data_IF_921783472128
#
_entry.id   IF_921783472128
#
_cell.length_a   1.000
_cell.length_b   1.000
_cell.length_c   1.000
_cell.angle_alpha   90.00
_cell.angle_beta   90.00
_cell.angle_gamma   90.00
#
_symmetry.space_group_name_H-M   'P 1'
#
loop_
_entity.id
_entity.type
_entity.pdbx_description
1 polymer ?
#
# COMPACT_ATOMS: atom_id res chain seq x y z
N UNK A 1 9.79 -8.90 15.43
CA UNK A 1 9.92 -7.93 15.92
C UNK A 1 9.81 -7.27 17.05
N UNK A 2 10.16 -7.61 18.22
CA UNK A 2 9.62 -7.88 19.30
C UNK A 2 9.15 -6.88 20.15
N UNK A 3 9.52 -5.56 20.08
CA UNK A 3 8.81 -3.91 20.49
C UNK A 3 7.54 -4.10 19.92
N UNK A 4 7.09 -4.54 18.70
CA UNK A 4 5.54 -4.14 18.43
C UNK A 4 4.42 -5.46 19.05
N UNK A 5 4.89 -6.44 19.01
CA UNK A 5 4.23 -7.65 19.55
C UNK A 5 4.10 -7.70 20.94
N UNK A 6 5.41 -6.79 21.95
CA UNK A 6 5.24 -6.91 23.41
C UNK A 6 4.60 -5.53 24.19
N UNK A 7 3.91 -4.84 22.24
CA UNK A 7 3.51 -3.39 22.86
C UNK A 7 4.04 -2.31 23.44
N UNK A 8 5.45 -2.62 23.52
CA UNK A 8 6.43 -1.56 24.07
C UNK A 8 5.95 -0.19 22.66
N UNK A 9 6.03 -0.57 21.73
CA UNK A 9 5.50 0.71 20.56
C UNK A 9 4.70 0.40 19.69
N UNK A 10 4.08 1.66 19.43
CA UNK A 10 2.92 1.74 17.71
C UNK A 10 3.87 1.91 16.52
N UNK A 11 3.68 1.35 15.81
CA UNK A 11 3.94 1.73 14.27
C UNK A 11 3.15 2.27 13.69
N UNK A 12 3.43 3.23 13.08
CA UNK A 12 2.52 4.35 12.24
C UNK A 12 3.00 4.63 11.08
N UNK A 13 2.95 4.03 10.04
CA UNK A 13 3.50 4.59 8.15
C UNK A 13 2.75 5.84 7.62
N UNK A 14 2.87 6.54 7.30
CA UNK A 14 2.46 7.38 6.58
C UNK A 14 2.89 7.85 5.16
N UNK A 15 2.06 7.72 4.08
CA UNK A 15 2.90 8.01 2.92
C UNK A 15 3.05 9.18 2.58
N UNK A 16 4.46 8.46 1.61
CA UNK A 16 5.63 10.27 1.28
C UNK A 16 5.59 9.76 -0.52
N UNK A 17 4.32 10.17 -1.15
CA UNK A 17 4.61 10.14 -2.36
C UNK A 17 5.88 10.83 -3.13
N UNK A 18 7.09 10.09 -3.55
CA UNK A 18 8.18 10.91 -3.74
C UNK A 18 8.31 10.45 -5.61
N UNK A 19 8.02 9.50 -6.40
CA UNK A 19 8.07 8.98 -7.95
C UNK A 19 7.42 9.32 -8.07
N UNK A 20 5.97 9.20 -8.21
CA UNK A 20 4.88 9.51 -9.95
C UNK A 20 3.94 8.89 -8.97
N UNK A 21 2.59 8.59 -10.25
CA UNK A 21 1.24 8.19 -10.22
C UNK A 21 1.59 6.56 -8.98
N UNK A 22 2.63 5.41 -9.62
CA UNK A 22 3.26 4.43 -8.84
C UNK A 22 3.40 4.35 -8.33
N UNK A 23 3.77 5.55 -7.19
CA UNK A 23 3.65 5.37 -5.69
C UNK A 23 2.25 5.51 -5.22
N UNK A 24 1.47 6.75 -5.76
CA UNK A 24 0.13 6.41 -5.38
C UNK A 24 -0.50 5.50 -5.52
N UNK A 25 -0.36 4.77 -6.60
CA UNK A 25 -0.90 3.50 -6.66
C UNK A 25 -0.60 2.10 -5.59
N UNK A 26 0.56 2.38 -5.47
CA UNK A 26 0.97 1.37 -4.31
C UNK A 26 0.52 1.59 -2.91
N UNK A 27 0.61 3.01 -2.58
CA UNK A 27 0.08 3.16 -1.58
C UNK A 27 -1.22 2.90 -1.20
N UNK A 28 -2.09 3.31 -2.02
CA UNK A 28 -3.49 3.47 -2.24
C UNK A 28 -3.90 1.43 -2.08
N UNK A 29 -3.16 0.77 -2.87
CA UNK A 29 -3.44 -0.64 -2.78
C UNK A 29 -2.93 -1.27 -1.44
N UNK A 30 -1.73 -0.50 -0.61
CA UNK A 30 -1.57 -1.08 0.54
C UNK A 30 -2.83 -1.12 1.50
N UNK A 31 -3.59 0.46 1.38
CA UNK A 31 -4.58 0.65 2.28
C UNK A 31 -6.14 -0.39 1.70
N UNK A 32 -6.02 -0.37 0.04
CA UNK A 32 -6.73 -1.75 0.36
C UNK A 32 -6.71 -2.47 1.24
N UNK A 33 -5.92 -3.28 1.05
CA UNK A 33 -4.95 -4.44 2.26
C UNK A 33 -5.24 -4.03 2.97
N UNK A 34 -5.90 -2.75 3.68
CA UNK A 34 -5.99 -2.77 5.44
C UNK A 34 -7.17 -2.84 5.65
N UNK A 35 -8.26 -2.49 4.45
CA UNK A 35 -9.39 -2.97 4.32
C UNK A 35 -9.93 -4.25 4.86
N UNK A 36 -8.89 -5.44 4.76
CA UNK A 36 -9.06 -6.87 4.96
C UNK A 36 -7.68 -7.22 5.98
N UNK A 37 -7.16 -5.45 7.44
CA UNK A 37 -5.95 -6.19 7.76
C UNK A 37 -4.92 -6.88 7.54
N UNK A 38 -4.34 -6.82 5.80
CA UNK A 38 -3.02 -7.34 5.60
C UNK A 38 -2.11 -6.15 4.78
N UNK A 39 -1.98 -4.93 5.82
CA UNK A 39 -1.41 -3.91 5.30
C UNK A 39 0.28 -4.42 5.09
N UNK A 40 0.46 -4.66 6.58
CA UNK A 40 2.32 -5.06 6.51
C UNK A 40 2.17 -5.84 5.78
N UNK A 41 1.85 -7.32 5.30
CA UNK A 41 2.12 -8.19 4.27
C UNK A 41 2.27 -7.52 2.99
N UNK A 42 1.39 -7.07 2.77
CA UNK A 42 1.05 -5.98 1.69
C UNK A 42 2.21 -4.96 1.87
N UNK A 43 2.55 -4.63 2.38
CA UNK A 43 3.56 -3.29 2.41
C UNK A 43 4.71 -4.11 1.83
N UNK A 44 5.07 -5.10 2.85
CA UNK A 44 6.34 -6.24 2.65
C UNK A 44 6.36 -6.39 0.97
N UNK A 45 5.35 -7.11 0.71
CA UNK A 45 5.15 -7.53 -0.80
C UNK A 45 5.75 -6.47 -1.73
N UNK A 46 5.15 -5.23 -1.69
CA UNK A 46 5.85 -4.17 -2.31
C UNK A 46 6.90 -4.06 -2.26
N UNK A 47 7.58 -4.07 -0.83
CA UNK A 47 8.92 -3.29 -1.26
C UNK A 47 9.85 -4.71 -1.27
N UNK A 48 9.76 -5.71 -1.72
CA UNK A 48 10.11 -7.14 -2.02
C UNK A 48 10.41 -7.16 -3.63
N UNK A 49 8.88 -6.59 -4.07
CA UNK A 49 9.09 -6.86 -5.28
C UNK A 49 8.78 -5.40 -5.92
N UNK A 50 9.98 -4.60 -5.32
CA UNK A 50 10.29 -3.10 -6.13
C UNK A 50 11.13 -3.76 -7.08
N UNK A 51 10.91 -3.08 -8.17
CA UNK A 51 11.93 -3.26 -9.42
C UNK A 51 12.35 -2.24 -10.55
N UNK A 52 12.60 -0.86 -9.87
CA UNK A 52 13.21 0.02 -10.39
C UNK A 52 12.25 1.30 -10.66
N UNK A 53 11.79 2.72 -11.19
CA UNK A 53 11.11 3.43 -11.32
C UNK A 53 10.60 3.08 -12.59
N UNK A 54 9.12 3.89 -13.09
CA UNK A 54 9.04 3.52 -14.72
C UNK A 54 8.98 2.16 -15.32
N UNK A 55 9.15 0.85 -14.54
CA UNK A 55 8.93 -0.30 -14.87
C UNK A 55 8.30 -1.49 -15.28
N UNK A 56 6.60 -0.88 -14.49
CA UNK A 56 5.46 -1.19 -14.86
C UNK A 56 5.33 -1.92 -13.85
N UNK A 57 6.23 -2.43 -12.64
CA UNK A 57 6.11 -3.21 -11.27
C UNK A 57 4.86 -2.61 -10.30
N UNK A 58 4.41 -1.70 -10.52
CA UNK A 58 3.55 -1.10 -9.63
C UNK A 58 2.48 -0.76 -10.53
N UNK A 59 2.24 -1.59 -11.58
CA UNK A 59 0.77 -1.51 -12.21
C UNK A 59 -0.62 -2.17 -11.39
N UNK A 60 -1.57 -1.30 -12.12
CA UNK A 60 -2.97 -2.13 -11.64
C UNK A 60 -2.74 -3.60 -11.80
N UNK A 61 -2.13 -4.03 -12.67
CA UNK A 61 -2.06 -5.92 -12.48
C UNK A 61 -1.78 -6.01 -11.74
N UNK A 62 -0.18 -6.03 -11.67
CA UNK A 62 0.87 -6.35 -10.65
C UNK A 62 0.29 -6.34 -9.48
N UNK A 63 -0.52 -5.08 -8.87
CA UNK A 63 -1.23 -4.60 -7.66
C UNK A 63 -1.97 -5.50 -6.88
N UNK A 64 -2.79 -6.06 -8.00
CA UNK A 64 -4.09 -6.63 -7.94
C UNK A 64 -3.22 -8.28 -7.91
N UNK A 65 -2.39 -8.52 -8.72
CA UNK A 65 -1.80 -9.76 -8.48
C UNK A 65 -0.89 -10.37 -7.02
N UNK A 66 -0.47 -8.97 -6.63
CA UNK A 66 0.28 -8.81 -4.92
C UNK A 66 -1.11 -9.61 -4.51
N UNK A 67 -2.05 -8.73 -4.45
CA UNK A 67 -3.19 -8.86 -3.32
C UNK A 67 -4.06 -10.33 -3.13
N UNK A 68 -3.96 -10.78 -4.77
CA UNK A 68 -4.45 -12.37 -4.99
C UNK A 68 -3.48 -13.52 -4.13
N UNK A 69 -2.27 -12.81 -4.90
CA UNK A 69 -1.10 -14.21 -4.16
C UNK A 69 -1.19 -14.05 -2.61
N UNK A 70 -1.69 -12.84 -2.05
CA UNK A 70 -1.94 -12.85 -0.49
C UNK A 70 -3.15 -13.55 -0.24
N UNK A 71 -3.90 -14.29 -1.20
CA UNK A 71 -4.89 -14.56 -0.42
C UNK A 71 -6.32 -13.65 0.03
N UNK A 72 -5.97 -12.15 -0.22
CA UNK A 72 -6.72 -11.22 -0.38
C UNK A 72 -8.39 -11.45 -1.18
N UNK A 73 -9.88 -11.07 -0.47
CA UNK A 73 -10.76 -10.69 -1.12
C UNK A 73 -10.55 -9.93 -2.77
N UNK A 74 -10.67 -10.46 -3.60
CA UNK A 74 -10.30 -10.49 -4.62
C UNK A 74 -11.12 -9.25 -5.31
N UNK A 75 -12.82 -9.23 -4.79
CA UNK A 75 -14.01 -8.29 -5.00
C UNK A 75 -13.50 -7.19 -4.77
N UNK A 76 -13.70 -6.99 -2.87
CA UNK A 76 -13.19 -6.29 -2.13
C UNK A 76 -12.18 -5.35 -2.37
N UNK A 77 -11.43 -5.80 -3.00
CA UNK A 77 -9.84 -5.50 -3.45
C UNK A 77 -9.85 -4.46 -4.65
N UNK A 78 -10.51 -5.11 -5.49
CA UNK A 78 -10.62 -4.28 -6.63
C UNK A 78 -11.89 -3.09 -6.95
N UNK A 79 -12.76 -3.35 -5.65
CA UNK A 79 -13.62 -2.41 -6.10
C UNK A 79 -12.93 -1.01 -4.59
N UNK A 80 -12.16 -1.07 -4.23
CA UNK A 80 -11.76 -0.76 -3.50
C UNK A 80 -10.50 0.15 -4.40
N UNK A 81 -9.82 -0.43 -5.03
CA UNK A 81 -8.79 -0.06 -5.82
C UNK A 81 -9.45 1.15 -7.08
N UNK A 82 -10.88 0.43 -7.36
CA UNK A 82 -11.01 1.24 -8.74
C UNK A 82 -12.32 2.25 -8.19
N UNK A 83 -12.54 2.63 -7.08
CA UNK A 83 -13.15 3.90 -5.92
C UNK A 83 -11.82 4.49 -6.14
N UNK A 84 -10.96 4.38 -6.29
CA UNK A 84 -9.23 5.09 -5.44
C UNK A 84 -9.77 5.59 -4.24
N UNK A 85 -10.57 4.66 -3.11
CA UNK A 85 -11.40 4.82 -1.93
C UNK A 85 -10.10 5.73 -0.99
N UNK A 86 -8.56 5.17 -1.18
CA UNK A 86 -7.75 5.85 -0.15
C UNK A 86 -7.21 6.67 -0.73
N UNK A 87 -7.04 7.34 -1.99
CA UNK A 87 -6.68 8.54 -2.81
C UNK A 87 -6.34 10.28 -1.62
N UNK A 88 -7.20 10.29 -0.95
CA UNK A 88 -7.07 11.26 -0.71
C UNK A 88 -6.75 11.19 1.05
N UNK A 89 -6.39 10.15 1.65
CA UNK A 89 -5.95 9.88 2.69
C UNK A 89 -4.27 9.81 1.99
N UNK A 90 -3.63 9.20 1.19
CA UNK A 90 -2.68 9.27 0.67
C UNK A 90 -1.97 10.48 0.50
N UNK A 91 -2.45 11.26 -0.25
CA UNK A 91 -2.20 12.99 -0.60
C UNK A 91 -2.04 13.57 0.48
N UNK A 92 -3.00 13.40 1.69
CA UNK A 92 -3.34 14.22 2.99
C UNK A 92 -1.80 13.73 3.73
N UNK A 93 -1.21 12.70 3.55
CA UNK A 93 -0.26 12.01 4.44
C UNK A 93 1.07 12.42 3.85
N UNK A 94 1.04 12.77 2.23
CA UNK A 94 2.24 13.34 2.05
C UNK A 94 2.29 15.07 1.81
N UNK A 95 1.01 15.24 1.51
CA UNK A 95 1.02 16.57 2.21
C UNK A 95 1.33 16.80 3.85
N UNK A 96 1.25 16.36 4.56
CA UNK A 96 1.54 16.26 5.95
C UNK A 96 2.99 16.22 5.86
N UNK A 97 4.05 15.16 5.35
CA UNK A 97 5.41 15.00 5.15
C UNK A 97 5.82 15.93 5.02
N UNK A 98 5.85 17.09 3.96
CA UNK A 98 5.99 18.18 3.56
C UNK A 98 5.94 19.31 4.65
N UNK A 99 5.90 19.20 5.77
CA UNK A 99 5.56 20.63 6.60
C UNK A 99 6.80 20.18 7.66
#
# INVERSE_FOLDING_TARGET
>A
MNYVETGKVKMLFKDFIVVNEDSLNAASAAHCANDQKMFWEYHETLYNNWNGEGTGWASSKQLHQFAFTLGLDRDRFSECMSQSKWKDLVLSSHADGRR
#
